data_IF_236068637141
#
_entry.id   IF_236068637141
#
_cell.length_a   1.000
_cell.length_b   1.000
_cell.length_c   1.000
_cell.angle_alpha   90.00
_cell.angle_beta   90.00
_cell.angle_gamma   90.00
#
_symmetry.space_group_name_H-M   'P 1'
#
loop_
_entity.id
_entity.type
_entity.pdbx_description
1 polymer ?
#
# COMPACT_ATOMS: atom_id res chain seq x y z
N UNK A 1 -8.91 -9.13 15.32
CA UNK A 1 -9.11 -8.56 14.11
C UNK A 1 -9.84 -8.16 13.00
N UNK A 2 -9.41 -8.95 11.76
CA UNK A 2 -9.71 -8.70 10.41
C UNK A 2 -11.03 -9.76 10.21
N UNK A 3 -11.32 -11.00 10.95
CA UNK A 3 -12.27 -11.67 10.69
C UNK A 3 -13.59 -10.93 10.52
N UNK A 4 -13.79 -10.05 11.38
CA UNK A 4 -14.96 -8.95 10.98
C UNK A 4 -15.19 -7.61 11.21
N UNK A 5 -14.17 -7.59 10.37
CA UNK A 5 -13.29 -6.12 9.40
C UNK A 5 -14.33 -5.62 8.80
N UNK A 6 -14.95 -4.57 8.43
CA UNK A 6 -15.72 -4.14 7.05
C UNK A 6 -14.77 -4.09 6.04
N UNK A 7 -13.48 -3.83 6.52
CA UNK A 7 -12.45 -4.69 5.16
C UNK A 7 -12.03 -5.32 4.96
N UNK A 8 -11.75 -5.90 3.77
CA UNK A 8 -11.08 -7.12 3.32
C UNK A 8 -9.22 -6.86 3.03
N UNK A 9 -8.58 -7.79 4.35
CA UNK A 9 -7.36 -7.73 4.43
C UNK A 9 -6.65 -7.71 3.24
N UNK A 10 -7.16 -9.09 2.51
CA UNK A 10 -6.76 -9.66 1.00
C UNK A 10 -6.53 -8.85 -0.01
N UNK A 11 -7.06 -7.77 -0.07
CA UNK A 11 -7.69 -7.04 -1.37
C UNK A 11 -6.81 -5.68 -0.86
N UNK A 12 -5.82 -5.06 -2.27
CA UNK A 12 -4.90 -4.02 -2.25
C UNK A 12 -5.35 -2.70 -2.76
N UNK A 13 -6.33 -2.79 -3.67
CA UNK A 13 -6.82 -1.77 -5.09
C UNK A 13 -8.36 -1.62 -4.71
N UNK A 14 -9.47 -2.67 -4.48
CA UNK A 14 -10.64 -2.61 -4.04
C UNK A 14 -11.12 -1.63 -3.17
N UNK A 15 -12.50 -1.27 -3.47
CA UNK A 15 -13.01 0.02 -2.27
C UNK A 15 -13.21 -0.65 -1.46
N UNK A 16 -13.38 -1.79 -0.90
CA UNK A 16 -13.64 -2.89 0.17
C UNK A 16 -11.42 -3.29 0.98
N UNK A 17 -10.84 -2.55 0.13
CA UNK A 17 -9.93 -3.19 0.51
C UNK A 17 -9.13 -2.51 1.91
N UNK A 18 -8.52 -3.16 3.13
CA UNK A 18 -7.95 -2.62 3.84
C UNK A 18 -7.06 -1.24 3.70
N UNK A 19 -7.37 -0.58 4.39
CA UNK A 19 -6.37 0.75 4.16
C UNK A 19 -5.01 0.93 4.48
N UNK A 20 -4.74 -0.13 5.33
CA UNK A 20 -3.31 -0.22 5.30
C UNK A 20 -2.35 -1.02 4.42
N UNK A 21 -2.86 -1.90 3.42
CA UNK A 21 -2.24 -1.91 2.99
C UNK A 21 -2.06 -1.23 1.09
N UNK A 22 -2.82 -0.70 1.19
CA UNK A 22 -2.21 1.18 -0.01
C UNK A 22 -0.97 1.72 0.85
N UNK A 23 -1.77 2.12 2.08
CA UNK A 23 -0.67 2.90 2.96
C UNK A 23 0.22 2.62 3.52
N UNK A 24 0.51 1.36 3.55
CA UNK A 24 1.72 1.24 3.26
C UNK A 24 2.87 0.74 2.03
N UNK A 25 2.20 0.77 0.92
CA UNK A 25 3.05 0.80 -0.02
C UNK A 25 3.15 2.49 -0.11
N UNK A 26 2.39 3.58 -0.07
CA UNK A 26 2.76 4.59 -0.24
C UNK A 26 3.91 5.49 0.62
N UNK A 27 3.72 4.99 1.85
CA UNK A 27 4.70 5.43 2.20
C UNK A 27 5.73 4.99 2.56
N UNK A 28 6.59 3.40 1.89
CA UNK A 28 7.06 3.08 1.55
C UNK A 28 7.81 3.31 -0.08
N UNK A 29 7.09 3.33 -0.97
CA UNK A 29 7.41 4.67 -1.72
C UNK A 29 7.73 5.77 -1.56
N UNK A 30 7.28 6.87 -1.29
CA UNK A 30 7.25 8.39 -0.70
C UNK A 30 9.01 8.28 0.15
N UNK A 31 9.45 7.05 1.11
CA UNK A 31 10.54 7.02 2.00
C UNK A 31 11.86 5.77 0.86
N UNK A 32 11.35 5.81 -0.35
CA UNK A 32 12.56 4.82 -0.83
C UNK A 32 13.94 4.77 -0.51
N UNK A 33 14.21 5.97 -0.85
CA UNK A 33 15.51 6.95 -1.11
C UNK A 33 16.14 6.41 0.16
N UNK A 34 15.43 6.65 1.35
CA UNK A 34 16.15 6.52 2.65
C UNK A 34 15.73 4.55 2.97
N UNK A 35 15.19 4.22 3.10
CA UNK A 35 14.76 2.72 3.29
C UNK A 35 15.32 1.36 2.05
N UNK A 36 16.17 1.76 0.78
CA UNK A 36 16.51 1.28 -0.13
C UNK A 36 18.01 0.92 0.62
N UNK A 37 18.53 1.72 1.24
CA UNK A 37 20.22 1.50 1.99
C UNK A 37 20.08 0.04 2.73
N UNK A 38 18.73 -0.20 3.29
CA UNK A 38 18.70 -1.01 4.83
C UNK A 38 18.13 -2.39 3.77
N UNK A 39 19.57 -3.37 4.04
CA UNK A 39 19.23 -4.80 3.46
C UNK A 39 18.06 -5.55 4.06
N UNK A 40 17.33 -5.54 5.24
CA UNK A 40 16.29 -5.86 5.51
C UNK A 40 15.00 -5.75 4.37
N UNK A 41 14.62 -4.62 4.23
CA UNK A 41 13.70 -4.02 3.55
C UNK A 41 14.30 -4.55 1.55
N UNK A 42 15.99 -4.37 1.23
CA UNK A 42 15.72 -4.97 -0.22
C UNK A 42 14.46 -5.99 -1.09
N UNK A 43 14.18 -6.90 -0.36
CA UNK A 43 13.81 -8.24 -1.15
C UNK A 43 11.81 -7.14 -1.54
N UNK A 44 11.57 -7.03 -0.15
CA UNK A 44 10.19 -5.80 -0.28
C UNK A 44 10.20 -5.07 -1.49
N UNK A 45 11.45 -4.40 -1.87
CA UNK A 45 11.20 -3.02 -2.74
C UNK A 45 11.21 -3.58 -4.26
N UNK A 46 12.18 -5.48 -4.12
CA UNK A 46 12.22 -6.11 -5.56
C UNK A 46 10.66 -6.88 -5.33
N UNK A 47 10.04 -7.35 -4.94
CA UNK A 47 8.65 -7.51 -5.07
C UNK A 47 7.74 -6.79 -5.25
N UNK A 48 8.00 -5.47 -4.87
CA UNK A 48 7.37 -3.96 -5.53
C UNK A 48 7.52 -3.93 -6.78
N UNK A 49 9.09 -3.58 -7.33
CA UNK A 49 9.15 -3.73 -8.95
C UNK A 49 8.88 -4.55 -9.86
N UNK A 50 8.54 -5.57 -9.08
CA UNK A 50 8.10 -7.14 -9.93
C UNK A 50 6.40 -7.32 -9.98
N UNK A 51 5.99 -6.26 -9.88
CA UNK A 51 4.41 -5.96 -9.80
C UNK A 51 4.19 -5.36 -11.30
N UNK A 52 3.25 -5.44 -11.95
CA UNK A 52 2.44 -4.43 -13.02
C UNK A 52 2.46 -2.96 -12.80
N UNK A 53 3.01 -2.22 -13.40
CA UNK A 53 2.65 -1.10 -13.47
C UNK A 53 1.26 -0.73 -13.18
N UNK A 54 0.02 -0.78 -13.65
CA UNK A 54 -1.12 -1.07 -13.48
C UNK A 54 -1.46 -1.00 -12.18
N UNK A 55 -1.10 -1.89 -11.21
CA UNK A 55 -1.52 -2.81 -9.81
C UNK A 55 -0.56 -1.51 -8.96
N UNK A 56 0.74 -1.13 -9.63
CA UNK A 56 1.56 -0.29 -9.01
C UNK A 56 0.66 1.19 -8.59
N UNK A 57 0.17 1.68 -9.77
CA UNK A 57 -0.54 3.03 -9.94
C UNK A 57 -2.08 3.04 -9.21
N UNK A 58 -2.72 1.95 -9.28
CA UNK A 58 -4.33 1.44 -8.81
C UNK A 58 -3.88 1.56 -7.21
N UNK A 59 -2.45 0.65 -6.32
CA UNK A 59 -2.03 0.67 -5.24
C UNK A 59 -1.94 2.15 -4.89
N UNK A 60 -1.38 3.29 -5.03
CA UNK A 60 -1.12 4.23 -4.83
C UNK A 60 -2.07 5.39 -4.78
N UNK A 61 -3.19 5.39 -6.16
CA UNK A 61 -4.19 5.63 -6.13
C UNK A 61 -5.31 5.97 -4.97
N UNK A 62 -5.32 4.26 -4.60
CA UNK A 62 -6.28 4.15 -3.51
C UNK A 62 -5.56 4.38 -2.12
N UNK A 63 -3.98 4.49 -1.91
CA UNK A 63 -3.54 5.35 -0.25
C UNK A 63 -3.77 7.10 -0.67
N UNK A 64 -3.81 7.47 -1.60
CA UNK A 64 -4.10 9.21 -2.01
C UNK A 64 -5.16 9.31 -1.80
N UNK A 65 -6.50 8.10 -1.96
CA UNK A 65 -7.88 8.20 -1.68
C UNK A 65 -7.90 8.50 -0.18
N UNK A 66 -7.09 7.48 0.27
CA UNK A 66 -7.29 7.57 1.85
C UNK A 66 -7.03 8.55 2.65
N UNK A 67 -5.90 9.07 2.25
CA UNK A 67 -4.78 10.11 2.98
C UNK A 67 -6.08 11.32 2.46
N UNK A 68 -6.52 11.54 1.74
CA UNK A 68 -7.62 12.60 1.55
C UNK A 68 -8.75 12.88 2.56
N UNK A 69 -9.04 11.34 2.91
CA UNK A 69 -10.78 11.22 3.28
C UNK A 69 -10.07 10.54 4.93
N UNK A 70 -9.04 10.67 4.95
CA UNK A 70 -8.61 10.37 6.30
C UNK A 70 -9.37 10.55 8.07
N UNK A 71 -10.03 11.31 7.46
CA UNK A 71 -10.98 11.79 8.80
C UNK A 71 -12.71 11.05 8.54
N UNK A 72 -12.71 10.20 7.42
CA UNK A 72 -14.05 9.41 7.19
C UNK A 72 -13.80 7.94 7.00
N UNK A 73 -12.76 7.79 7.24
CA UNK A 73 -12.07 6.17 7.37
C UNK A 73 -13.10 5.06 8.20
#
# INVERSE_FOLDING_TARGET
YCSGCHYNVKQKTTEDACPLNSLYWNFMIEHRTRFAKNPRIGMVYRNWDKQDDVTKQQTLQRAQYYLNNIDSL
#
